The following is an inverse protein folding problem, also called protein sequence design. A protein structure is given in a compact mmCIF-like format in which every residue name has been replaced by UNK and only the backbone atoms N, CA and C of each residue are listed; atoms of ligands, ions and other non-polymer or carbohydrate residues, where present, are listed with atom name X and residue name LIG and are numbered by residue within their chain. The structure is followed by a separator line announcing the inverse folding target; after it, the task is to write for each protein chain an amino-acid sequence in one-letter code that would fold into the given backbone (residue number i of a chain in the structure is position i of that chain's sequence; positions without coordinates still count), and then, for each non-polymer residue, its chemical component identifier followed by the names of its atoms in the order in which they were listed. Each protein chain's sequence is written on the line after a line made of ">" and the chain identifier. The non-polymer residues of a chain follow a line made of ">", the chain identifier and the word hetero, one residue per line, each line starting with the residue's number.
data_IF_303501553862
#
_entry.id   IF_303501553862
#
_cell.length_a   1.000
_cell.length_b   1.000
_cell.length_c   1.000
_cell.angle_alpha   90.00
_cell.angle_beta   90.00
_cell.angle_gamma   90.00
#
_symmetry.space_group_name_H-M   'P 1'
#
loop_
_entity.id
_entity.type
_entity.pdbx_description
1 polymer ?
#
# COMPACT_ATOMS: atom_id res chain seq x y z
N UNK A 1 11.42 5.96 -19.84
CA UNK A 1 12.25 6.17 -17.97
C UNK A 1 12.49 4.54 -17.68
N UNK A 2 13.34 4.31 -16.91
CA UNK A 2 13.08 3.23 -15.84
C UNK A 2 12.12 2.88 -14.60
N UNK A 3 11.12 1.52 -14.75
CA UNK A 3 10.33 2.04 -14.04
C UNK A 3 11.10 1.55 -12.30
N UNK A 4 10.03 2.72 -11.54
CA UNK A 4 10.42 2.52 -10.58
C UNK A 4 10.70 0.85 -9.61
N UNK A 5 9.48 0.12 -10.22
CA UNK A 5 9.91 -1.54 -9.53
C UNK A 5 9.04 -2.14 -10.80
N UNK A 6 10.25 -3.18 -11.02
CA UNK A 6 9.85 -4.18 -12.03
C UNK A 6 9.72 -5.74 -11.53
N UNK A 7 8.77 -6.52 -11.74
CA UNK A 7 8.64 -7.97 -10.59
C UNK A 7 8.24 -8.58 -12.26
N UNK A 8 9.17 -9.61 -12.43
CA UNK A 8 9.45 -10.38 -13.47
C UNK A 8 9.21 -11.76 -13.42
N UNK A 9 8.33 -12.71 -13.63
CA UNK A 9 7.95 -14.24 -13.71
C UNK A 9 8.22 -14.75 -12.21
N UNK A 10 7.71 -13.76 -10.88
CA UNK A 10 7.78 -14.32 -10.01
C UNK A 10 6.28 -15.16 -9.38
N UNK A 11 6.96 -16.10 -8.55
CA UNK A 11 6.47 -17.65 -8.21
C UNK A 11 6.83 -18.01 -6.60
N UNK A 12 6.10 -18.39 -6.32
CA UNK A 12 6.03 -18.73 -4.90
C UNK A 12 4.88 -19.81 -4.07
N UNK A 13 5.60 -20.66 -3.28
CA UNK A 13 5.26 -21.39 -2.67
C UNK A 13 5.27 -21.78 -1.24
N UNK A 14 4.48 -21.67 -0.75
CA UNK A 14 4.64 -21.99 0.76
C UNK A 14 4.54 -23.70 1.25
N UNK A 15 5.95 -24.11 1.86
CA UNK A 15 6.14 -25.30 2.13
C UNK A 15 5.31 -25.70 3.97
N UNK A 16 4.30 -26.79 4.12
CA UNK A 16 4.09 -27.32 5.20
C UNK A 16 4.58 -28.87 5.54
N UNK A 17 4.13 -29.18 6.57
CA UNK A 17 4.35 -31.05 6.73
C UNK A 17 3.34 -31.72 6.02
N UNK A 18 2.10 -30.72 5.50
CA UNK A 18 1.16 -31.45 4.86
C UNK A 18 0.79 -31.13 3.15
N UNK A 19 2.34 -30.50 2.97
CA UNK A 19 2.62 -30.15 1.38
C UNK A 19 3.27 -28.79 1.13
N UNK A 20 2.92 -29.00 -0.26
CA UNK A 20 3.42 -27.48 -1.06
C UNK A 20 1.98 -26.84 -1.74
N UNK A 21 1.83 -25.48 -1.21
CA UNK A 21 0.56 -24.75 -1.56
C UNK A 21 1.22 -23.67 -2.44
N UNK A 22 0.90 -23.41 -3.83
CA UNK A 22 1.45 -22.65 -4.63
C UNK A 22 0.59 -21.59 -4.39
N UNK A 23 1.20 -20.25 -4.42
CA UNK A 23 0.40 -19.01 -3.66
C UNK A 23 0.53 -18.34 -4.97
N UNK A 24 1.60 -18.39 -5.59
CA UNK A 24 1.31 -16.55 -6.79
C UNK A 24 2.48 -17.70 -8.03
N UNK A 25 1.77 -17.45 -9.40
CA UNK A 25 2.32 -18.31 -10.48
C UNK A 25 2.91 -17.13 -11.32
N UNK A 26 3.96 -16.57 -11.86
CA UNK A 26 4.48 -16.19 -13.17
C UNK A 26 4.31 -14.58 -12.60
N UNK A 27 4.35 -14.21 -11.98
CA UNK A 27 3.71 -12.55 -11.67
C UNK A 27 4.37 -11.65 -12.72
N UNK A 28 4.50 -11.07 -13.65
CA UNK A 28 5.21 -9.45 -14.08
C UNK A 28 4.22 -8.99 -14.17
N UNK A 29 4.80 -7.89 -13.70
CA UNK A 29 4.39 -6.15 -14.35
C UNK A 29 5.54 -4.90 -13.59
N UNK A 30 5.02 -3.91 -13.73
CA UNK A 30 5.97 -2.76 -13.27
C UNK A 30 5.22 -1.62 -12.72
N UNK A 31 6.04 -0.88 -11.86
CA UNK A 31 5.34 0.52 -11.47
C UNK A 31 6.50 1.69 -11.93
N UNK A 32 5.71 2.47 -12.01
CA UNK A 32 6.31 3.97 -12.24
C UNK A 32 7.04 4.99 -11.30
N UNK A 33 7.77 5.74 -11.62
CA UNK A 33 7.65 6.70 -10.11
C UNK A 33 6.93 7.28 -10.26
N UNK A 34 6.98 7.48 -8.68
CA UNK A 34 4.98 8.17 -8.24
C UNK A 34 4.24 7.89 -8.92
N UNK A 35 3.88 6.50 -9.48
CA UNK A 35 2.55 6.07 -9.69
C UNK A 35 1.71 4.96 -8.54
N UNK A 36 0.75 4.88 -8.67
CA UNK A 36 -0.05 4.49 -7.43
C UNK A 36 -0.66 3.19 -8.42
N UNK A 37 -0.70 2.31 -7.65
CA UNK A 37 -0.85 0.84 -8.27
C UNK A 37 -1.86 -0.07 -7.35
N UNK A 38 -3.11 -0.21 -7.81
CA UNK A 38 -3.77 -0.95 -6.84
C UNK A 38 -3.47 -2.58 -7.44
N UNK A 39 -3.39 -3.75 -6.09
CA UNK A 39 -3.67 -5.17 -6.91
C UNK A 39 -5.13 -5.76 -6.32
N UNK A 40 -5.83 -6.41 -6.53
CA UNK A 40 -7.13 -6.71 -6.62
C UNK A 40 -7.26 -8.36 -6.64
N UNK A 41 -7.80 -8.94 -5.89
CA UNK A 41 -8.74 -10.42 -6.77
C UNK A 41 -9.11 -10.97 -5.32
N UNK A 42 -9.41 -12.18 -5.40
CA UNK A 42 -10.10 -13.01 -4.22
C UNK A 42 -9.55 -13.38 -3.17
N UNK A 43 -10.34 -13.52 -1.88
CA UNK A 43 -9.48 -13.85 -0.39
C UNK A 43 -8.77 -15.09 -0.72
N UNK A 44 -7.46 -15.30 -0.88
CA UNK A 44 -6.62 -16.18 -0.06
C UNK A 44 -5.88 -16.13 -1.50
N UNK A 45 -6.07 -15.50 -2.93
CA UNK A 45 -5.37 -15.62 -4.12
C UNK A 45 -3.75 -14.98 -3.77
N UNK A 46 -2.92 -14.58 -2.46
CA UNK A 46 -1.42 -14.63 -2.47
C UNK A 46 -1.15 -12.76 -2.64
N UNK A 47 -2.40 -12.05 -2.48
CA UNK A 47 -2.00 -10.22 -2.46
C UNK A 47 -0.66 -10.16 -1.12
N UNK A 48 -0.94 -10.67 -0.06
CA UNK A 48 -0.52 -10.40 1.23
C UNK A 48 1.17 -10.85 1.17
N UNK A 49 1.12 -12.31 0.12
CA UNK A 49 2.28 -12.93 -0.25
C UNK A 49 3.18 -11.84 -1.11
N UNK A 50 2.55 -11.33 -1.97
CA UNK A 50 3.18 -10.64 -2.77
C UNK A 50 3.54 -9.49 -2.45
N UNK A 51 3.05 -8.77 -1.53
CA UNK A 51 3.66 -8.06 -0.29
C UNK A 51 4.61 -8.10 0.05
N UNK A 52 4.73 -9.17 1.01
CA UNK A 52 5.78 -9.71 1.56
C UNK A 52 6.87 -10.58 1.00
N UNK A 53 6.74 -10.57 -0.44
CA UNK A 53 7.86 -10.89 -1.67
C UNK A 53 8.44 -9.23 -1.67
N UNK A 54 7.74 -8.55 -1.81
CA UNK A 54 8.26 -7.31 -2.67
C UNK A 54 8.85 -6.57 -1.48
N UNK A 55 8.30 -6.95 -0.17
CA UNK A 55 9.41 -6.26 0.83
C UNK A 55 10.42 -7.07 1.33
N UNK A 56 10.85 -8.30 1.05
CA UNK A 56 11.69 -8.88 1.29
C UNK A 56 11.45 -10.17 2.58
N UNK A 57 10.62 -9.57 3.02
CA UNK A 57 9.71 -10.60 3.86
C UNK A 57 10.06 -12.13 3.58
N UNK A 58 9.34 -12.52 2.20
CA UNK A 58 9.80 -13.68 1.68
C UNK A 58 11.00 -13.51 0.91
N UNK A 59 11.38 -14.71 0.23
CA UNK A 59 12.24 -14.80 -0.95
C UNK A 59 11.45 -15.86 -2.02
N UNK A 60 11.38 -15.03 -3.39
CA UNK A 60 10.38 -16.00 -4.37
C UNK A 60 11.34 -16.85 -4.61
N UNK A 61 10.61 -18.14 -4.65
CA UNK A 61 11.05 -19.53 -5.76
C UNK A 61 11.65 -19.48 -6.88
N UNK A 62 11.47 -18.60 -7.58
CA UNK A 62 11.44 -18.03 -9.13
C UNK A 62 10.89 -16.38 -9.55
N UNK A 63 12.09 -15.92 -10.18
CA UNK A 63 11.43 -14.51 -11.04
C UNK A 63 12.22 -13.47 -10.17
N UNK A 64 12.15 -12.55 -10.67
CA UNK A 64 13.21 -11.29 -9.87
C UNK A 64 12.44 -10.05 -9.70
N UNK A 65 12.84 -9.46 -8.31
CA UNK A 65 12.31 -8.16 -8.19
C UNK A 65 13.46 -6.90 -8.10
N UNK A 66 13.35 -6.25 -9.04
CA UNK A 66 14.27 -4.73 -9.64
C UNK A 66 13.65 -3.49 -8.83
N UNK A 67 14.36 -2.45 -8.33
CA UNK A 67 14.20 -1.65 -7.93
C UNK A 67 14.71 -0.25 -8.66
N UNK A 68 14.62 0.33 -8.80
CA UNK A 68 15.45 1.23 -10.33
C UNK A 68 16.17 0.69 -11.19
N UNK A 69 15.66 -0.56 -11.47
CA UNK A 69 16.54 -1.49 -12.22
C UNK A 69 17.77 -2.09 -11.51
N UNK A 70 18.26 -2.24 -10.33
CA UNK A 70 18.88 -3.00 -9.11
C UNK A 70 18.20 -3.74 -8.79
N UNK A 71 18.67 -5.42 -8.48
CA UNK A 71 18.06 -6.28 -8.11
C UNK A 71 17.75 -6.03 -6.46
N UNK A 72 16.53 -6.01 -5.58
CA UNK A 72 15.78 -5.84 -4.89
C UNK A 72 16.94 -6.01 -3.52
N UNK A 73 17.77 -7.50 -3.44
CA UNK A 73 18.51 -6.80 -2.34
C UNK A 73 20.30 -6.32 -2.10
N UNK A 74 19.75 -5.26 -3.32
CA UNK A 74 20.91 -4.60 -3.30
C UNK A 74 20.67 -3.14 -3.51
N UNK A 75 19.76 -3.10 -3.89
CA UNK A 75 19.02 -1.46 -4.30
C UNK A 75 19.14 -0.53 -3.17
N UNK A 76 19.10 -0.72 -1.79
CA UNK A 76 19.46 -0.14 -0.57
C UNK A 76 18.10 0.76 -0.62
N UNK A 77 17.22 0.48 -1.22
CA UNK A 77 15.66 1.42 -1.11
C UNK A 77 15.20 1.21 0.05
N UNK A 78 15.07 2.26 0.03
CA UNK A 78 13.99 2.30 1.33
C UNK A 78 12.36 1.94 1.31
N UNK A 79 11.62 0.54 1.64
CA UNK A 79 9.97 0.10 1.57
C UNK A 79 9.74 0.63 2.63
N UNK A 80 8.96 1.49 2.49
CA UNK A 80 7.42 1.63 3.92
C UNK A 80 6.67 0.39 3.43
N UNK A 81 6.29 -0.01 4.69
CA UNK A 81 4.97 -1.19 4.67
C UNK A 81 3.92 -0.78 5.61
N UNK A 82 2.88 -0.52 5.14
CA UNK A 82 1.92 -0.43 6.11
C UNK A 82 1.07 -1.74 6.13
N UNK A 83 0.92 -2.65 7.30
CA UNK A 83 -0.06 -3.74 7.22
C UNK A 83 -1.42 -3.52 7.60
N UNK A 84 -2.27 -4.39 7.55
CA UNK A 84 -3.42 -4.16 7.40
C UNK A 84 -4.46 -3.49 8.91
N UNK A 85 -3.55 -4.17 9.90
CA UNK A 85 -3.99 -3.28 11.09
C UNK A 85 -2.58 -2.55 11.72
N UNK A 86 -3.31 -1.35 12.30
CA UNK A 86 -2.24 -0.24 12.47
C UNK A 86 -1.09 -0.43 13.33
N UNK A 87 -0.58 -1.70 14.14
CA UNK A 87 0.26 -2.29 15.13
C UNK A 87 1.16 -1.35 15.79
N UNK A 88 0.10 -0.28 16.09
CA UNK A 88 0.68 0.72 17.31
C UNK A 88 1.37 0.25 18.47
N UNK A 89 1.79 0.37 18.87
CA UNK A 89 2.57 0.40 20.40
C UNK A 89 1.70 1.02 21.73
N UNK A 90 0.82 0.21 21.85
CA UNK A 90 -0.10 1.12 23.26
C UNK A 90 0.77 1.20 24.73
N UNK A 91 1.60 1.17 24.27
CA UNK A 91 2.98 1.33 25.51
C UNK A 91 3.40 2.81 25.31
N UNK A 92 3.46 3.79 23.90
CA UNK A 92 4.27 4.54 23.45
C UNK A 92 3.20 5.27 23.03
N UNK A 93 3.56 7.06 22.68
CA UNK A 93 2.44 8.05 22.59
C UNK A 93 2.55 7.82 20.92
N UNK A 94 1.39 8.55 20.62
CA UNK A 94 1.22 8.40 18.79
C UNK A 94 3.15 9.25 18.16
N UNK A 95 3.98 10.25 18.57
CA UNK A 95 5.39 10.65 18.59
C UNK A 95 5.99 9.62 18.78
N UNK A 96 6.05 8.81 20.19
CA UNK A 96 6.93 8.08 20.45
C UNK A 96 6.60 6.55 19.15
N UNK A 97 5.48 6.16 18.78
CA UNK A 97 5.34 5.33 17.50
C UNK A 97 5.81 6.11 16.13
N UNK A 98 5.68 7.04 16.17
CA UNK A 98 6.27 8.10 15.03
C UNK A 98 7.22 7.64 14.85
N UNK A 99 8.39 7.92 15.79
CA UNK A 99 9.82 7.77 16.42
C UNK A 99 10.45 6.40 16.16
N UNK A 100 9.59 5.89 16.01
CA UNK A 100 9.89 4.14 16.01
C UNK A 100 11.32 3.75 15.24
N UNK A 101 10.52 4.08 14.15
CA UNK A 101 11.40 3.58 13.09
C UNK A 101 13.05 4.11 13.10
N UNK A 102 12.75 5.57 13.37
CA UNK A 102 14.15 6.55 13.69
C UNK A 102 15.43 5.83 14.54
N UNK A 103 14.19 5.74 15.59
CA UNK A 103 15.30 4.97 17.22
C UNK A 103 15.61 3.54 16.48
N UNK A 104 15.30 3.05 15.40
CA UNK A 104 16.11 1.68 15.17
C UNK A 104 17.16 2.18 14.40
N UNK A 105 17.00 2.92 13.19
CA UNK A 105 18.03 3.38 12.63
C UNK A 105 18.95 4.66 13.40
N UNK A 106 19.13 4.60 13.82
CA UNK A 106 19.37 5.51 14.92
C UNK A 106 19.75 6.96 14.22
N UNK A 107 18.87 7.27 13.46
CA UNK A 107 18.58 8.75 13.13
C UNK A 107 17.32 10.10 13.72
N UNK A 108 17.44 9.38 14.73
CA UNK A 108 16.15 9.87 15.66
C UNK A 108 17.54 11.63 16.23
N UNK A 109 16.73 12.45 15.28
CA UNK A 109 17.62 13.82 16.30
C UNK A 109 16.40 15.00 16.19
N UNK A 110 17.03 16.48 16.84
CA UNK A 110 16.03 17.41 16.67
C UNK A 110 14.96 17.78 15.35
N UNK A 111 16.06 17.90 14.58
CA UNK A 111 15.34 17.85 13.10
C UNK A 111 14.29 16.87 12.75
N UNK A 112 14.72 15.49 12.91
CA UNK A 112 13.62 14.53 12.59
C UNK A 112 12.43 14.25 13.07
N UNK A 113 12.58 15.24 14.47
CA UNK A 113 11.82 15.31 15.77
C UNK A 113 10.79 16.53 15.17
N UNK A 114 11.22 17.67 14.69
CA UNK A 114 10.56 18.66 13.96
C UNK A 114 9.87 18.38 12.68
N UNK A 115 10.36 17.62 11.82
CA UNK A 115 9.80 16.74 10.97
C UNK A 115 8.45 16.14 11.19
N UNK A 116 8.73 14.91 12.45
CA UNK A 116 7.57 14.03 12.07
C UNK A 116 6.26 15.27 13.20
N UNK A 117 6.52 16.26 13.79
CA UNK A 117 5.79 16.97 14.53
C UNK A 117 4.73 17.82 13.80
N UNK A 118 5.37 18.15 12.52
CA UNK A 118 4.96 19.03 11.38
C UNK A 118 3.71 17.97 10.49
N UNK A 119 4.35 17.15 10.57
CA UNK A 119 3.51 15.80 9.51
C UNK A 119 2.57 15.53 10.23
N UNK A 120 2.87 14.87 12.05
CA UNK A 120 1.40 15.07 12.63
C UNK A 120 0.20 16.06 12.56
N UNK A 121 1.19 17.09 12.37
CA UNK A 121 0.31 18.62 12.57
C UNK A 121 -0.64 18.39 11.45
N UNK A 122 0.00 18.40 9.88
CA UNK A 122 -0.55 18.27 8.88
C UNK A 122 -1.72 17.17 8.89
N UNK A 123 -1.59 16.16 9.37
CA UNK A 123 -2.20 14.89 9.04
C UNK A 123 -3.39 14.77 10.22
N UNK A 124 -3.72 16.12 10.91
CA UNK A 124 -4.41 16.16 11.57
C UNK A 124 -4.44 15.59 13.47
N UNK A 125 -3.54 14.91 13.74
CA UNK A 125 -2.88 14.55 14.83
C UNK A 125 -2.31 15.52 15.78
N UNK A 126 -1.40 16.55 15.60
CA UNK A 126 -1.20 17.49 16.34
C UNK A 126 -1.38 18.00 17.82
N UNK A 127 -3.01 17.70 18.11
CA UNK A 127 -3.68 17.91 19.56
C UNK A 127 -2.99 16.49 20.26
N UNK A 128 -2.46 15.32 19.56
CA UNK A 128 -2.57 13.73 20.23
C UNK A 128 -1.36 13.68 19.99
N UNK A 129 0.08 14.13 19.69
CA UNK A 129 1.33 13.83 19.69
C UNK A 129 1.45 12.99 21.49
N UNK A 130 0.99 13.51 21.97
CA UNK A 130 1.41 12.65 23.69
C UNK A 130 0.13 11.90 24.06
N UNK A 131 -0.95 11.70 23.07
CA UNK A 131 -2.02 10.37 23.45
C UNK A 131 -0.98 9.34 23.34
N UNK A 132 -1.97 8.28 23.50
CA UNK A 132 -1.76 6.81 23.34
C UNK A 132 -2.70 5.95 22.53
N UNK A 133 -2.49 5.09 21.84
CA UNK A 133 -3.47 4.65 20.53
C UNK A 133 -4.84 4.23 20.93
N UNK A 134 -5.18 4.32 22.34
CA UNK A 134 -6.29 3.60 22.97
C UNK A 134 -7.09 5.18 22.73
N UNK A 135 -6.50 6.01 22.74
CA UNK A 135 -6.84 7.27 22.84
C UNK A 135 -7.76 7.89 21.37
N UNK A 136 -7.00 7.30 20.51
CA UNK A 136 -7.40 7.98 19.05
C UNK A 136 -8.76 7.11 18.59
N UNK A 137 -9.49 7.68 17.68
CA UNK A 137 -9.91 6.30 16.51
C UNK A 137 -9.78 6.04 15.35
N UNK A 138 -10.54 4.63 15.37
CA UNK A 138 -9.66 3.90 14.22
C UNK A 138 -8.83 4.82 12.91
N UNK A 139 -9.41 5.60 12.49
CA UNK A 139 -9.02 6.57 11.39
C UNK A 139 -7.61 7.50 11.72
N UNK A 140 -7.81 7.77 13.15
CA UNK A 140 -6.25 8.63 13.56
C UNK A 140 -5.28 7.98 13.94
N UNK A 141 -5.67 6.63 14.61
CA UNK A 141 -4.74 5.58 14.21
C UNK A 141 -4.52 5.10 13.28
N UNK A 142 -4.96 4.49 12.06
CA UNK A 142 -4.66 4.56 10.57
C UNK A 142 -3.67 5.87 10.55
N UNK A 143 -4.36 6.98 10.22
CA UNK A 143 -2.93 7.90 9.73
C UNK A 143 -1.91 8.56 10.95
N UNK A 144 -1.88 7.94 12.32
CA UNK A 144 -0.98 7.82 12.91
C UNK A 144 0.40 6.20 12.43
N UNK A 145 -0.10 5.44 11.78
CA UNK A 145 0.64 4.38 11.68
C UNK A 145 1.09 4.74 10.08
N UNK A 146 0.27 5.71 9.07
CA UNK A 146 0.94 6.08 8.14
C UNK A 146 1.74 6.97 8.63
N UNK A 147 2.00 7.96 9.23
CA UNK A 147 3.01 8.91 9.40
C UNK A 147 4.22 8.03 10.32
N UNK A 148 4.33 7.17 11.14
CA UNK A 148 5.47 6.15 11.31
C UNK A 148 5.89 5.72 10.24
N UNK A 149 4.89 4.93 8.69
CA UNK A 149 5.79 4.27 7.60
C UNK A 149 6.31 5.33 7.06
N UNK A 150 5.41 6.88 6.88
CA UNK A 150 6.59 7.97 5.96
C UNK A 150 7.57 8.13 7.01
N UNK A 151 7.70 8.48 8.18
CA UNK A 151 8.44 8.75 9.03
C UNK A 151 10.19 8.05 8.23
N UNK A 152 10.48 7.21 7.83
CA UNK A 152 11.86 6.85 7.49
C UNK A 152 12.39 6.92 5.92
N UNK A 153 10.76 8.14 5.41
CA UNK A 153 10.97 8.47 3.42
C UNK A 153 11.06 7.62 2.71
N UNK A 154 10.30 6.52 2.80
CA UNK A 154 10.09 5.70 1.73
C UNK A 154 10.34 5.85 0.56
N UNK A 155 11.27 4.99 -0.85
CA UNK A 155 10.90 5.42 -1.49
C UNK A 155 9.87 5.02 -2.56
N UNK A 156 9.67 3.80 -1.91
CA UNK A 156 8.32 2.48 -2.48
C UNK A 156 7.54 2.37 -0.93
N UNK A 157 6.03 2.49 -1.73
CA UNK A 157 5.02 2.23 -0.12
C UNK A 157 4.53 1.00 -0.63
N UNK A 158 4.21 0.03 0.23
CA UNK A 158 3.34 -1.18 0.56
C UNK A 158 2.46 -1.27 1.35
N UNK A 159 1.08 -0.95 0.83
CA UNK A 159 -0.09 -1.00 1.82
C UNK A 159 -0.92 -2.19 1.63
N UNK A 160 -0.66 -2.73 2.99
CA UNK A 160 -2.06 -4.17 2.76
C UNK A 160 -3.23 -4.00 3.36
N UNK A 161 -4.22 -3.77 2.51
CA UNK A 161 -5.51 -3.37 3.14
C UNK A 161 -6.00 -2.45 4.36
N UNK A 162 -5.44 -1.28 4.10
CA UNK A 162 -5.13 -0.11 5.60
C UNK A 162 -6.54 0.71 5.75
N UNK A 163 -7.31 0.14 5.39
CA UNK A 163 -8.71 0.83 5.35
C UNK A 163 -9.62 -0.30 6.00
N UNK A 164 -9.10 -1.89 5.98
CA UNK A 164 -10.46 -2.97 6.30
C UNK A 164 -11.28 -2.83 7.69
N UNK A 165 -10.69 -2.35 8.72
CA UNK A 165 -10.59 -2.32 9.64
C UNK A 165 -11.80 -0.95 10.17
N UNK A 166 -11.97 -0.29 9.14
CA UNK A 166 -12.88 1.52 9.39
C UNK A 166 -14.22 1.03 9.24
N UNK A 167 -14.97 2.05 9.65
CA UNK A 167 -16.55 2.43 9.30
C UNK A 167 -16.59 2.60 8.30
N UNK A 168 -17.63 2.97 7.32
CA UNK A 168 -17.11 3.38 5.64
C UNK A 168 -17.34 4.72 5.26
N UNK A 169 -18.16 5.65 6.44
CA UNK A 169 -17.65 6.82 6.85
C UNK A 169 -16.66 7.05 6.88
N UNK A 170 -15.80 7.06 7.61
CA UNK A 170 -14.27 6.94 7.79
C UNK A 170 -13.35 6.37 7.40
N UNK A 171 -13.90 5.47 6.99
CA UNK A 171 -12.67 4.92 5.39
C UNK A 171 -12.99 5.56 4.51
N UNK A 172 -13.90 6.20 4.32
CA UNK A 172 -13.91 7.70 2.50
C UNK A 172 -13.12 8.48 3.16
N UNK A 173 -13.21 9.06 4.32
CA UNK A 173 -12.08 10.69 4.65
C UNK A 173 -10.71 9.88 4.53
N UNK A 174 -10.32 8.88 5.23
CA UNK A 174 -9.41 8.43 5.35
C UNK A 174 -8.38 7.63 4.31
N UNK A 175 -9.14 7.21 3.24
CA UNK A 175 -8.94 7.13 1.74
C UNK A 175 -8.65 7.71 1.21
N UNK A 176 -9.40 9.20 1.47
CA UNK A 176 -8.83 10.73 0.55
C UNK A 176 -7.55 10.76 0.99
N UNK A 177 -7.58 11.44 2.68
CA UNK A 177 -6.57 11.70 2.58
C UNK A 177 -4.89 10.93 2.66
N UNK A 178 -4.78 10.09 3.03
CA UNK A 178 -4.07 9.03 2.69
C UNK A 178 -3.23 9.11 0.85
N UNK A 179 -4.52 8.76 0.06
CA UNK A 179 -4.18 9.31 -0.94
C UNK A 179 -3.49 10.52 -1.24
N UNK A 180 -3.90 11.42 -1.19
CA UNK A 180 -3.81 12.69 -1.14
C UNK A 180 -2.43 13.16 -0.88
N UNK A 181 -1.70 12.30 0.34
CA UNK A 181 -0.74 13.00 0.94
C UNK A 181 0.13 12.04 0.33
N UNK A 182 -0.03 10.48 -0.27
CA UNK A 182 0.88 9.95 -0.77
C UNK A 182 1.28 10.60 -2.15
N UNK A 183 0.09 11.10 -2.54
CA UNK A 183 0.48 11.80 -4.33
C UNK A 183 0.80 13.05 -3.98
N UNK A 184 1.04 13.79 -3.39
CA UNK A 184 1.60 15.07 -2.81
C UNK A 184 3.02 14.46 -2.80
N UNK A 185 3.58 13.78 -2.25
CA UNK A 185 4.83 13.19 -1.70
C UNK A 185 5.37 12.75 -3.31
N UNK A 186 4.75 12.67 -4.19
CA UNK A 186 5.37 12.22 -5.34
C UNK A 186 5.74 10.42 -5.17
N UNK A 187 5.58 9.30 -4.38
CA UNK A 187 5.71 8.31 -3.62
C UNK A 187 5.08 7.30 -5.23
N UNK A 188 5.90 6.41 -5.18
CA UNK A 188 5.26 4.71 -5.71
C UNK A 188 4.28 4.04 -4.52
N UNK A 189 3.49 4.20 -4.81
CA UNK A 189 2.50 2.99 -4.09
C UNK A 189 2.13 2.12 -4.57
N UNK A 190 1.74 0.60 -3.87
CA UNK A 190 1.23 -0.64 -3.92
C UNK A 190 0.09 -0.66 -2.74
N UNK A 191 -0.98 -0.64 -3.68
CA UNK A 191 -2.18 -0.82 -2.52
C UNK A 191 -2.77 -1.86 -2.95
N UNK A 192 -2.74 -3.13 -1.54
CA UNK A 192 -3.56 -4.46 -1.81
C UNK A 192 -5.45 -4.13 -1.42
N UNK A 193 -6.38 -4.06 -2.02
CA UNK A 193 -7.65 -4.07 -1.36
C UNK A 193 -8.23 -5.13 -1.81
N UNK A 194 -9.40 -5.78 -1.32
CA UNK A 194 -10.66 -6.16 -1.75
C UNK A 194 -11.80 -5.35 -2.13
N UNK A 195 -11.92 -4.02 -1.81
CA UNK A 195 -12.67 -3.00 -2.20
C UNK A 195 -12.24 -2.64 -3.70
N UNK A 196 -13.02 -2.46 -4.56
CA UNK A 196 -12.89 -2.03 -5.87
C UNK A 196 -13.19 -0.57 -5.88
N UNK A 197 -14.12 -0.04 -4.92
CA UNK A 197 -14.08 1.55 -4.77
C UNK A 197 -13.22 2.07 -4.31
N UNK A 198 -12.16 1.87 -3.67
CA UNK A 198 -10.72 2.21 -3.25
C UNK A 198 -10.01 2.16 -4.48
N UNK A 199 -9.80 1.10 -5.00
CA UNK A 199 -8.34 0.36 -5.97
C UNK A 199 -9.06 1.73 -6.60
N UNK A 200 -10.31 1.79 -7.37
CA UNK A 200 -10.56 2.90 -8.50
C UNK A 200 -10.21 4.54 -8.23
N UNK A 201 -10.71 4.48 -6.76
CA UNK A 201 -10.49 6.06 -6.69
C UNK A 201 -9.16 6.26 -6.77
N UNK A 202 -8.06 5.37 -6.46
CA UNK A 202 -7.03 5.90 -5.67
C UNK A 202 -5.76 5.89 -6.74
N UNK A 203 -6.09 4.90 -7.40
CA UNK A 203 -4.82 3.76 -8.27
C UNK A 203 -5.04 4.62 -9.74
N UNK A 204 -3.90 5.26 -10.52
CA UNK A 204 -3.53 5.18 -11.85
C UNK A 204 -3.60 3.57 -12.90
N UNK A 205 -3.36 2.41 -12.09
CA UNK A 205 -3.61 1.41 -12.77
C UNK A 205 -4.26 0.41 -12.02
N UNK A 206 -5.00 -0.61 -11.74
CA UNK A 206 -5.75 -1.76 -11.25
C UNK A 206 -5.05 -2.82 -11.97
N UNK A 207 -4.11 -3.82 -10.68
CA UNK A 207 -4.08 -5.20 -11.62
C UNK A 207 -5.10 -6.65 -11.05
N UNK A 208 -5.50 -7.14 -11.86
CA UNK A 208 -6.74 -8.24 -11.14
C UNK A 208 -5.58 -9.54 -10.78
N UNK A 209 -5.86 -10.07 -9.85
CA UNK A 209 -5.47 -11.27 -9.57
C UNK A 209 -6.62 -12.28 -9.57
N UNK A 210 -6.06 -13.92 -10.03
CA UNK A 210 -7.06 -14.70 -10.37
C UNK A 210 -6.89 -15.23 -8.96
N UNK A 211 -7.91 -16.54 -9.02
CA UNK A 211 -7.57 -17.43 -7.67
C UNK A 211 -6.20 -17.99 -7.63
N UNK A 212 -5.81 -18.89 -6.52
CA UNK A 212 -5.12 -19.17 -6.08
C UNK A 212 -4.65 -20.46 -7.24
N UNK A 213 -3.60 -20.85 -7.49
CA UNK A 213 -2.36 -19.51 -7.55
C UNK A 213 -2.87 -18.69 -8.18
N UNK A 214 -2.31 -17.16 -7.81
CA UNK A 214 -2.37 -15.77 -8.17
C UNK A 214 -1.52 -15.79 -9.31
N UNK A 215 -2.78 -15.45 -10.01
CA UNK A 215 -1.93 -15.23 -11.65
C UNK A 215 -2.10 -13.64 -12.01
N UNK A 216 -1.60 -12.58 -13.04
CA UNK A 216 -2.41 -11.58 -13.59
C UNK A 216 -2.91 -11.89 -14.22
N UNK A 217 -4.60 -12.02 -13.79
CA UNK A 217 -5.60 -11.82 -15.40
C UNK A 217 -5.85 -10.53 -16.36
N UNK A 218 -5.84 -9.69 -15.46
CA UNK A 218 -5.95 -8.34 -16.28
C UNK A 218 -5.08 -6.51 -15.46
N UNK A 219 -5.05 -6.14 -16.15
CA UNK A 219 -4.44 -4.75 -16.24
C UNK A 219 -5.10 -3.42 -16.52
N UNK A 220 -5.61 -2.68 -15.67
CA UNK A 220 -6.98 -1.81 -15.98
C UNK A 220 -6.24 -0.63 -15.84
N UNK A 221 -5.69 0.45 -17.23
CA UNK A 221 -5.07 1.76 -16.51
C UNK A 221 -6.22 2.56 -15.84
N UNK A 222 -6.35 3.05 -15.01
CA UNK A 222 -7.62 3.98 -14.64
C UNK A 222 -7.02 5.55 -14.80
N UNK A 223 -8.24 6.98 -15.73
CA UNK A 223 -7.70 7.60 -16.12
C UNK A 223 -9.37 8.46 -15.79
N UNK A 224 -9.14 9.58 -15.51
CA UNK A 224 -10.47 10.58 -14.91
C UNK A 224 -10.07 11.94 -15.74
N UNK A 225 -9.22 12.02 -16.81
CA UNK A 225 -8.98 13.13 -17.48
C UNK A 225 -7.96 14.33 -17.03
N UNK A 226 -8.07 14.12 -15.29
CA UNK A 226 -7.06 15.27 -14.77
C UNK A 226 -6.35 14.20 -13.58
N UNK A 227 -5.01 14.68 -12.96
CA UNK A 227 -4.53 13.81 -12.30
C UNK A 227 -4.92 14.54 -10.67
N UNK A 228 -5.38 16.09 -10.91
CA UNK A 228 -5.49 16.30 -9.68
C UNK A 228 -6.89 16.03 -8.65
N UNK A 229 -7.82 15.21 -9.27
CA UNK A 229 -8.99 14.95 -8.92
C UNK A 229 -8.95 14.01 -7.67
N UNK A 230 -9.20 14.63 -6.66
CA UNK A 230 -9.68 13.86 -5.02
C UNK A 230 -10.62 12.61 -4.52
N UNK A 231 -9.47 11.52 -5.06
CA UNK A 231 -10.32 10.11 -4.80
C UNK A 231 -12.15 10.43 -4.62
N UNK A 232 -12.12 10.89 -3.66
CA UNK A 232 -13.63 11.20 -3.40
C UNK A 232 -14.54 11.91 -4.71
N UNK A 233 -14.17 12.95 -4.86
CA UNK A 233 -14.93 13.19 -6.63
C UNK A 233 -15.02 12.40 -7.70
N UNK A 234 -13.75 11.72 -7.73
CA UNK A 234 -13.31 10.51 -8.57
C UNK A 234 -14.78 9.71 -8.65
N UNK A 235 -15.31 9.15 -7.17
CA UNK A 235 -16.41 8.40 -7.05
C UNK A 235 -17.62 8.51 -7.69
N UNK A 236 -17.96 9.96 -7.59
CA UNK A 236 -19.14 10.79 -8.86
C UNK A 236 -19.03 10.86 -9.74
N UNK A 237 -17.99 10.57 -10.65
CA UNK A 237 -17.51 10.87 -12.39
C UNK A 237 -18.62 9.94 -12.80
N UNK A 238 -19.25 9.68 -14.00
CA UNK A 238 -19.47 8.73 -15.05
C UNK A 238 -18.35 7.59 -15.20
N UNK A 239 -16.89 7.99 -15.13
CA UNK A 239 -15.82 7.25 -15.78
C UNK A 239 -15.89 5.87 -14.53
N UNK A 240 -16.08 6.38 -13.83
CA UNK A 240 -16.21 5.63 -12.07
C UNK A 240 -16.64 4.26 -12.24
N UNK A 241 -18.26 4.62 -12.69
CA UNK A 241 -19.02 3.47 -13.16
C UNK A 241 -18.35 2.11 -14.21
N UNK A 242 -17.84 2.99 -15.38
CA UNK A 242 -17.30 2.27 -16.22
C UNK A 242 -15.97 1.34 -15.52
N UNK A 243 -15.12 1.67 -15.28
CA UNK A 243 -13.82 1.41 -14.44
C UNK A 243 -14.58 0.30 -13.28
N UNK A 244 -15.63 0.98 -12.76
CA UNK A 244 -16.00 -0.80 -11.61
C UNK A 244 -16.46 -1.96 -12.27
N UNK A 245 -17.61 -1.51 -13.21
CA UNK A 245 -17.70 -2.94 -14.04
C UNK A 245 -17.02 -3.63 -14.50
N UNK A 246 -15.89 -2.91 -15.12
CA UNK A 246 -14.87 -3.61 -16.20
C UNK A 246 -13.91 -4.32 -15.16
N UNK A 247 -13.68 -4.07 -13.98
CA UNK A 247 -12.92 -4.51 -13.43
C UNK A 247 -13.53 -5.51 -11.90
N UNK A 248 -15.08 -5.42 -12.18
CA UNK A 248 -16.08 -5.97 -11.40
C UNK A 248 -15.91 -7.42 -12.30
N UNK A 249 -16.05 -7.25 -13.81
CA UNK A 249 -16.32 -8.15 -14.58
C UNK A 249 -14.91 -9.15 -15.06
N UNK A 250 -14.07 -8.66 -14.48
CA UNK A 250 -12.56 -9.67 -14.26
C UNK A 250 -12.25 -10.37 -13.24
N UNK A 251 -12.84 -9.99 -12.39
CA UNK A 251 -12.73 -10.61 -10.70
C UNK A 251 -14.38 -12.12 -10.95
N UNK A 252 -15.28 -11.77 -11.82
CA UNK A 252 -16.16 -12.64 -11.83
C UNK A 252 -15.69 -13.60 -12.61
N UNK A 253 -15.43 -13.28 -13.57
CA UNK A 253 -15.48 -14.53 -14.96
C UNK A 253 -14.01 -15.47 -14.32
N UNK A 254 -14.28 -16.73 -13.68
CA UNK A 254 -14.10 -17.93 -12.83
C UNK A 254 -13.11 -18.90 -13.89
N UNK A 255 -12.42 -17.92 -15.63
CA UNK A 255 -11.45 -19.08 -16.02
C UNK A 255 -10.15 -19.25 -15.70
#
# INVERSE_FOLDING_TARGET
>A
MKPKLEVSGLSYSYHSLEGETLALSNISFTADNGEFLAVVGPSGCGKSTLLSLLCGLLIPDEGDILIDGVPKSQSGVNIGYMLQRDHLFEWRTIMGNAELGLEIQKKRNGSSREKLHNMLHTYGLGSFENARPSELSGGMRQRAALVRTLALEPDLLLLDEPFSALDYQTRLSVCDDISTIIKSTHKTAILITHDLSEAISVADRVIVLTKRPGRIKAVVPISFGSENIRPLDRRNMPEFSVYFNQVWKELQNHD
#
